data_IF_001242381777
#
_entry.id   IF_001242381777
#
_cell.length_a   1.000
_cell.length_b   1.000
_cell.length_c   1.000
_cell.angle_alpha   90.00
_cell.angle_beta   90.00
_cell.angle_gamma   90.00
#
_symmetry.space_group_name_H-M   'P 1'
#
loop_
_entity.id
_entity.type
_entity.pdbx_description
1 polymer ?
#
# COMPACT_ATOMS: atom_id res chain seq x y z
N UNK A 1 18.17 1.02 27.85
CA UNK A 1 17.01 0.72 26.50
C UNK A 1 15.58 1.37 26.79
N UNK A 2 15.61 2.72 26.04
CA UNK A 2 14.89 3.26 25.43
C UNK A 2 13.44 3.35 25.62
N UNK A 3 12.47 4.03 26.00
CA UNK A 3 11.23 3.66 25.83
C UNK A 3 10.61 3.05 23.92
N UNK A 4 11.48 4.36 23.61
CA UNK A 4 11.11 5.00 21.80
C UNK A 4 11.43 3.42 21.30
N UNK A 5 12.59 2.57 21.54
CA UNK A 5 13.24 1.48 21.13
C UNK A 5 12.16 0.63 21.16
N UNK A 6 11.36 0.14 22.42
CA UNK A 6 10.55 -0.61 22.96
C UNK A 6 9.27 -0.33 21.97
N UNK A 7 8.81 0.90 21.70
CA UNK A 7 7.92 1.24 21.24
C UNK A 7 7.49 1.37 19.55
N UNK A 8 8.81 1.44 19.37
CA UNK A 8 9.10 0.63 18.27
C UNK A 8 9.16 -0.58 17.56
N UNK A 9 9.60 -1.68 18.45
CA UNK A 9 9.61 -2.89 18.48
C UNK A 9 8.37 -3.45 18.44
N UNK A 10 7.20 -2.82 19.23
CA UNK A 10 5.89 -3.20 19.51
C UNK A 10 5.05 -3.08 18.14
N UNK A 11 5.39 -1.78 17.49
CA UNK A 11 4.90 -0.82 16.08
C UNK A 11 5.48 -1.94 14.91
N UNK A 12 6.64 -1.98 15.20
CA UNK A 12 7.17 -2.78 13.83
C UNK A 12 6.83 -4.74 14.11
N UNK A 13 6.50 -5.03 15.10
CA UNK A 13 6.10 -6.10 15.34
C UNK A 13 4.36 -6.37 14.83
N UNK A 14 3.48 -5.04 14.90
CA UNK A 14 2.41 -4.77 14.64
C UNK A 14 2.21 -4.95 12.84
N UNK A 15 3.34 -4.18 12.77
CA UNK A 15 3.14 -3.90 10.83
C UNK A 15 3.16 -5.44 10.60
N UNK A 16 4.36 -6.26 10.81
CA UNK A 16 5.07 -7.33 9.79
C UNK A 16 3.87 -8.70 10.16
N UNK A 17 3.26 -8.43 11.72
CA UNK A 17 2.25 -10.03 11.86
C UNK A 17 1.08 -9.21 11.08
N UNK A 18 0.81 -8.10 10.63
CA UNK A 18 -0.57 -7.81 10.13
C UNK A 18 0.08 -8.34 8.27
N UNK A 19 1.17 -8.27 7.78
CA UNK A 19 1.22 -8.65 6.46
C UNK A 19 1.52 -9.88 6.77
N UNK A 20 1.92 -10.63 7.44
CA UNK A 20 1.61 -12.08 7.75
C UNK A 20 0.17 -12.40 7.97
N UNK A 21 -0.86 -12.16 8.66
CA UNK A 21 -2.27 -12.41 8.78
C UNK A 21 -2.52 -12.26 7.07
N UNK A 22 -2.51 -11.02 6.33
CA UNK A 22 -2.52 -11.19 5.36
C UNK A 22 -2.33 -12.25 4.15
N UNK A 23 -1.82 -12.67 4.43
CA UNK A 23 -0.89 -13.47 3.39
C UNK A 23 -1.02 -15.38 3.58
N UNK A 24 -1.10 -15.18 4.77
CA UNK A 24 -1.91 -16.60 5.30
C UNK A 24 -3.40 -16.46 5.52
N UNK A 25 -3.77 -15.47 5.12
CA UNK A 25 -5.55 -15.92 5.70
C UNK A 25 -6.04 -16.07 4.18
N UNK A 26 -6.81 -17.45 4.30
CA UNK A 26 -7.98 -17.78 3.99
C UNK A 26 -9.11 -17.46 3.22
N UNK A 27 -9.43 -16.16 4.76
CA UNK A 27 -10.42 -15.23 3.78
C UNK A 27 -10.47 -13.91 3.77
N UNK A 28 -10.66 -13.22 2.58
CA UNK A 28 -10.55 -11.97 2.24
C UNK A 28 -10.46 -10.98 3.46
N UNK A 29 -11.89 -10.99 4.13
CA UNK A 29 -11.96 -9.83 5.47
C UNK A 29 -10.82 -10.27 6.61
N UNK A 30 -10.89 -11.30 6.60
CA UNK A 30 -9.31 -11.59 7.82
C UNK A 30 -8.02 -11.24 7.20
N UNK A 31 -7.60 -11.53 5.88
CA UNK A 31 -6.68 -10.49 5.06
C UNK A 31 -6.81 -8.99 5.35
N UNK A 32 -7.83 -8.30 4.74
CA UNK A 32 -7.65 -6.88 5.00
C UNK A 32 -7.56 -6.63 6.00
N UNK A 33 -8.20 -7.01 7.76
CA UNK A 33 -8.25 -6.87 9.38
C UNK A 33 -6.27 -6.54 9.13
N UNK A 34 -5.90 -7.51 8.70
CA UNK A 34 -4.51 -7.61 8.53
C UNK A 34 -3.17 -6.63 7.91
N UNK A 35 -4.21 -6.30 6.33
CA UNK A 35 -3.50 -5.67 5.66
C UNK A 35 -3.81 -4.10 7.23
N UNK A 36 -4.89 -3.69 7.31
CA UNK A 36 -5.28 -2.68 8.04
C UNK A 36 -3.93 -2.46 9.54
N UNK A 37 -3.87 -3.41 10.26
CA UNK A 37 -3.17 -3.90 11.09
C UNK A 37 -1.33 -3.66 10.50
N UNK A 38 -1.19 -4.11 9.34
CA UNK A 38 0.11 -4.00 8.33
C UNK A 38 0.01 -2.16 8.53
N UNK A 39 -0.80 -1.48 7.71
CA UNK A 39 -0.51 -0.31 7.45
C UNK A 39 -0.78 0.86 8.89
N UNK A 40 -1.36 -0.21 9.93
CA UNK A 40 -1.36 1.21 11.22
C UNK A 40 -0.12 1.25 11.85
N UNK A 41 0.39 0.34 11.59
CA UNK A 41 2.15 0.14 12.47
C UNK A 41 3.25 0.49 11.30
N UNK A 42 2.84 0.43 9.80
CA UNK A 42 4.03 1.56 9.59
C UNK A 42 3.41 2.98 9.75
N UNK A 43 2.23 3.54 9.96
CA UNK A 43 1.92 4.74 10.70
C UNK A 43 2.24 4.87 11.57
N UNK A 44 2.60 4.26 12.66
CA UNK A 44 3.13 3.91 13.76
C UNK A 44 5.00 4.26 13.79
N UNK A 45 5.87 3.70 12.89
CA UNK A 45 6.81 3.99 12.26
C UNK A 45 6.87 5.14 11.95
N UNK A 46 6.14 5.72 11.08
CA UNK A 46 6.46 6.94 10.43
C UNK A 46 5.94 8.31 11.76
N UNK A 47 4.79 8.09 13.20
CA UNK A 47 5.64 8.60 13.96
C UNK A 47 6.56 8.48 14.89
N UNK A 48 6.97 7.53 15.18
CA UNK A 48 8.39 7.17 15.73
C UNK A 48 9.55 8.29 15.16
N UNK A 49 9.96 8.31 13.84
CA UNK A 49 10.60 8.61 13.43
C UNK A 49 10.27 10.19 13.07
N UNK A 50 9.12 10.90 13.85
CA UNK A 50 9.00 12.39 13.65
C UNK A 50 8.23 12.87 12.26
N UNK A 51 7.62 11.88 11.45
CA UNK A 51 6.76 12.41 10.13
C UNK A 51 5.85 12.31 10.43
N UNK A 52 5.39 13.07 11.31
CA UNK A 52 3.61 13.25 11.23
C UNK A 52 2.90 13.77 10.54
N UNK A 53 2.73 14.64 9.54
CA UNK A 53 2.50 14.15 8.32
C UNK A 53 2.06 13.22 7.49
N UNK A 54 3.35 12.38 7.29
CA UNK A 54 3.29 10.91 6.37
C UNK A 54 2.44 10.03 7.30
N UNK A 55 2.55 9.31 8.66
CA UNK A 55 1.73 8.81 9.87
C UNK A 55 0.37 9.37 9.46
N UNK A 56 -0.23 10.59 9.36
CA UNK A 56 -1.95 11.06 9.25
C UNK A 56 -2.26 10.74 7.65
N UNK A 57 -1.28 10.81 6.47
CA UNK A 57 -1.67 10.58 5.38
C UNK A 57 -1.58 9.10 5.20
N UNK A 58 -0.83 8.41 5.78
CA UNK A 58 -1.21 6.83 5.98
C UNK A 58 -2.33 6.10 5.91
N UNK A 59 -2.85 7.23 7.24
CA UNK A 59 -4.42 6.24 7.71
C UNK A 59 -5.12 7.01 7.46
N UNK A 60 -5.06 8.34 6.41
CA UNK A 60 -6.26 8.89 5.34
C UNK A 60 -6.23 8.02 4.25
N UNK A 61 -5.11 7.70 3.48
CA UNK A 61 -5.26 7.29 2.12
C UNK A 61 -4.97 6.02 2.41
N UNK A 62 -4.28 5.22 2.76
CA UNK A 62 -4.00 3.72 2.51
C UNK A 62 -5.32 3.08 3.90
N UNK A 63 -5.72 3.54 4.66
CA UNK A 63 -6.19 2.92 5.83
C UNK A 63 -7.47 3.16 5.59
N UNK A 64 -8.03 4.70 5.22
CA UNK A 64 -9.27 5.41 4.80
C UNK A 64 -9.69 4.75 3.21
N UNK A 65 -9.08 5.14 2.25
CA UNK A 65 -9.32 5.28 0.96
C UNK A 65 -8.99 3.78 0.84
N UNK A 66 -7.93 3.45 0.06
CA UNK A 66 -7.06 2.12 -0.61
C UNK A 66 -7.59 1.19 -0.07
N UNK A 67 -7.83 0.71 1.26
CA UNK A 67 -8.13 -0.57 2.17
C UNK A 67 -9.72 -0.96 1.67
N UNK A 68 -10.36 0.34 2.23
CA UNK A 68 -11.64 0.53 2.16
C UNK A 68 -12.57 -0.07 0.38
N UNK A 69 -11.81 0.56 -0.61
CA UNK A 69 -12.30 0.23 -1.99
C UNK A 69 -11.85 -1.18 -2.12
N UNK A 70 -10.62 -1.56 -1.78
CA UNK A 70 -10.13 -2.90 -1.83
C UNK A 70 -11.47 -3.68 -1.24
N UNK A 71 -11.35 -3.48 0.05
CA UNK A 71 -12.37 -4.25 0.40
C UNK A 71 -14.12 -4.80 -0.08
N UNK A 72 -14.34 -3.33 -0.68
CA UNK A 72 -15.76 -3.54 -1.43
C UNK A 72 -15.14 -4.14 -2.70
N UNK A 73 -14.10 -4.12 -3.34
CA UNK A 73 -14.21 -4.52 -4.81
C UNK A 73 -13.92 -5.82 -4.70
N UNK A 74 -13.07 -6.54 -3.60
CA UNK A 74 -12.91 -8.17 -3.19
C UNK A 74 -13.91 -8.74 -2.60
N UNK A 75 -14.42 -7.89 -2.35
CA UNK A 75 -16.30 -8.26 -1.11
C UNK A 75 -17.17 -8.77 -2.60
N UNK A 76 -17.18 -7.79 -3.56
CA UNK A 76 -18.26 -7.77 -4.57
C UNK A 76 -17.57 -9.21 -6.07
N UNK A 77 -16.84 -9.42 -5.69
CA UNK A 77 -15.60 -10.34 -6.81
C UNK A 77 -15.88 -11.49 -5.87
N UNK A 78 -16.86 -12.87 -7.00
CA UNK A 78 -16.50 -13.90 -6.19
C UNK A 78 -15.17 -14.67 -6.48
N UNK A 79 -14.97 -15.56 -5.56
CA UNK A 79 -13.46 -16.27 -5.21
C UNK A 79 -13.40 -16.77 -6.87
N UNK A 80 -12.48 -17.07 -7.37
CA UNK A 80 -11.95 -17.78 -8.73
C UNK A 80 -11.16 -18.87 -7.90
N UNK A 81 -11.38 -20.15 -8.46
CA UNK A 81 -10.52 -21.17 -7.52
C UNK A 81 -10.12 -21.92 -8.33
N UNK A 82 -9.39 -21.63 -9.72
CA UNK A 82 -8.63 -22.66 -10.28
C UNK A 82 -6.89 -22.86 -9.95
N UNK A 83 -7.05 -23.56 -9.44
CA UNK A 83 -5.75 -24.34 -8.17
C UNK A 83 -4.00 -24.63 -9.32
N UNK A 84 -3.60 -24.19 -9.63
CA UNK A 84 -2.46 -24.61 -10.45
C UNK A 84 -1.13 -24.41 -9.78
N UNK A 85 -1.15 -25.23 -9.08
CA UNK A 85 -0.34 -24.95 -7.23
C UNK A 85 1.08 -25.42 -7.54
N UNK A 86 1.27 -26.83 -7.99
CA UNK A 86 2.83 -27.15 -7.30
C UNK A 86 3.90 -27.11 -8.05
N UNK A 87 4.14 -26.62 -9.66
CA UNK A 87 5.35 -26.13 -9.81
C UNK A 87 5.84 -24.93 -10.12
N UNK A 88 4.89 -23.74 -9.53
CA UNK A 88 5.17 -22.28 -9.24
C UNK A 88 6.03 -22.10 -8.08
N UNK A 89 5.15 -22.96 -7.20
CA UNK A 89 6.22 -22.45 -5.57
C UNK A 89 7.23 -22.52 -5.28
N UNK A 90 8.07 -23.47 -6.22
CA UNK A 90 9.25 -23.79 -6.14
C UNK A 90 9.65 -22.24 -6.71
N UNK A 91 10.12 -21.93 -7.61
CA UNK A 91 10.22 -20.76 -8.36
C UNK A 91 10.24 -19.52 -7.65
N UNK A 92 9.12 -19.16 -7.00
CA UNK A 92 8.75 -18.02 -6.06
C UNK A 92 9.27 -18.10 -4.97
N UNK A 93 9.83 -19.53 -4.45
CA UNK A 93 10.30 -19.39 -2.93
C UNK A 93 11.50 -19.26 -3.34
N UNK A 94 12.42 -19.95 -4.38
CA UNK A 94 13.86 -19.76 -5.11
C UNK A 94 13.66 -17.77 -5.34
N UNK A 95 12.77 -17.35 -5.53
CA UNK A 95 13.09 -15.94 -6.09
C UNK A 95 12.75 -14.88 -4.87
N UNK A 96 12.36 -15.69 -3.79
CA UNK A 96 11.86 -14.75 -2.42
C UNK A 96 13.30 -14.94 -1.50
N UNK A 97 14.28 -16.43 -1.95
CA UNK A 97 15.20 -16.58 -1.32
C UNK A 97 16.59 -15.47 -1.69
N UNK A 98 16.41 -15.54 -2.92
CA UNK A 98 17.39 -14.64 -3.65
C UNK A 98 17.42 -13.25 -3.61
N UNK A 99 15.90 -12.88 -3.35
CA UNK A 99 15.50 -11.07 -2.96
C UNK A 99 16.29 -11.27 -1.54
N UNK A 100 15.54 -11.84 -0.44
CA UNK A 100 16.40 -11.83 0.53
C UNK A 100 18.32 -11.58 0.67
N UNK A 101 18.46 -12.75 0.01
CA UNK A 101 20.24 -12.78 -0.11
C UNK A 101 20.74 -11.40 -0.08
N UNK A 102 20.25 -10.87 -1.27
CA UNK A 102 20.47 -9.42 -2.33
C UNK A 102 20.06 -8.08 -1.53
N UNK A 103 19.04 -8.23 -0.67
CA UNK A 103 18.81 -7.39 0.60
C UNK A 103 19.74 -7.39 1.60
N UNK A 104 19.81 -8.76 2.00
CA UNK A 104 21.08 -8.85 3.01
C UNK A 104 22.42 -8.45 2.85
N UNK A 105 22.89 -8.75 1.49
CA UNK A 105 24.24 -8.09 0.79
C UNK A 105 24.19 -6.73 1.04
N UNK A 106 23.31 -6.14 0.54
CA UNK A 106 22.94 -4.98 0.35
C UNK A 106 23.04 -4.24 1.69
N UNK A 107 22.47 -4.54 2.72
CA UNK A 107 22.07 -4.10 3.88
C UNK A 107 23.92 -3.95 4.94
N UNK A 108 24.42 -5.33 4.53
CA UNK A 108 25.47 -4.86 5.38
C UNK A 108 26.81 -4.63 4.57
N UNK A 109 26.70 -4.35 3.40
CA UNK A 109 27.63 -3.94 2.19
C UNK A 109 27.86 -2.47 2.10
N UNK A 110 26.72 -1.68 2.40
CA UNK A 110 26.53 -0.45 2.66
C UNK A 110 27.17 0.05 3.71
N UNK A 111 27.68 1.15 4.05
CA UNK A 111 27.96 1.91 5.25
C UNK A 111 27.14 2.66 5.18
N UNK A 112 25.90 3.14 5.89
CA UNK A 112 24.95 4.20 5.87
C UNK A 112 25.90 5.08 6.52
N UNK A 113 25.56 6.53 6.17
CA UNK A 113 25.78 7.63 6.52
C UNK A 113 25.16 7.86 7.67
N UNK A 114 25.67 8.02 8.85
CA UNK A 114 24.64 8.34 9.91
C UNK A 114 24.44 9.65 10.31
N UNK A 115 23.36 10.21 9.41
CA UNK A 115 23.06 11.70 9.24
C UNK A 115 22.13 11.83 10.80
N UNK A 116 22.30 12.53 11.46
CA UNK A 116 21.60 12.91 12.62
C UNK A 116 20.28 13.77 11.29
N UNK A 117 19.47 13.19 11.02
CA UNK A 117 18.31 14.00 10.27
C UNK A 117 17.41 14.81 11.05
N UNK A 118 17.45 16.36 11.01
CA UNK A 118 16.54 17.14 11.70
C UNK A 118 15.33 16.49 10.95
N UNK A 119 14.54 16.43 12.01
CA UNK A 119 13.06 15.82 11.76
C UNK A 119 12.34 16.43 10.51
N UNK A 120 12.35 15.80 9.43
CA UNK A 120 11.62 16.29 8.22
C UNK A 120 10.47 15.22 7.88
N UNK A 121 9.66 16.20 7.99
CA UNK A 121 8.07 15.43 8.22
C UNK A 121 7.23 16.65 8.25
N UNK A 122 7.39 18.05 8.38
CA UNK A 122 6.27 19.17 9.05
C UNK A 122 5.99 19.10 7.33
N UNK A 123 4.37 19.44 7.23
CA UNK A 123 3.14 19.88 6.52
C UNK A 123 3.73 20.92 5.55
N UNK A 124 4.53 21.98 6.32
CA UNK A 124 4.55 23.33 5.26
C UNK A 124 5.73 23.43 4.47
N UNK A 125 6.99 22.21 5.27
CA UNK A 125 8.20 21.81 4.26
C UNK A 125 7.78 21.63 3.20
N UNK A 126 6.78 20.13 3.39
CA UNK A 126 6.55 19.37 2.45
C UNK A 126 5.92 19.59 1.06
N UNK A 127 4.83 21.19 2.09
CA UNK A 127 3.99 21.89 0.87
C UNK A 127 4.85 22.54 0.14
N UNK A 128 5.75 23.23 0.62
CA UNK A 128 7.00 24.36 -0.22
C UNK A 128 7.98 23.22 -1.28
N UNK A 129 8.27 22.38 -0.71
CA UNK A 129 9.01 21.52 -2.11
C UNK A 129 7.85 20.90 -3.20
N UNK A 130 6.72 20.65 -2.92
CA UNK A 130 6.15 20.29 -3.89
C UNK A 130 5.19 21.87 -4.62
N UNK A 131 5.83 22.98 -4.65
CA UNK A 131 5.70 24.09 -5.13
C UNK A 131 6.99 24.66 -5.24
N UNK A 132 7.92 24.23 -5.54
CA UNK A 132 9.28 24.72 -6.07
C UNK A 132 10.05 24.38 -7.43
N UNK A 133 9.96 24.77 -7.88
CA UNK A 133 10.43 24.38 -9.24
C UNK A 133 11.75 23.59 -9.33
N UNK A 134 12.34 23.69 -8.83
CA UNK A 134 13.60 22.78 -8.87
C UNK A 134 13.83 21.69 -7.44
N UNK A 135 12.80 21.46 -6.78
CA UNK A 135 12.55 20.31 -6.17
C UNK A 135 11.28 19.35 -7.17
N UNK A 136 10.06 19.57 -6.30
CA UNK A 136 9.20 18.71 -6.69
C UNK A 136 8.12 18.85 -7.63
N UNK A 137 8.00 20.69 -8.05
CA UNK A 137 7.15 20.95 -8.75
C UNK A 137 6.49 20.21 -10.23
N UNK A 138 7.55 19.66 -10.83
CA UNK A 138 7.23 19.29 -11.86
C UNK A 138 6.49 17.67 -11.90
N UNK A 139 7.12 16.57 -10.65
CA UNK A 139 6.06 15.43 -10.14
C UNK A 139 4.83 16.14 -10.08
N UNK A 140 4.47 17.36 -9.21
CA UNK A 140 3.40 17.40 -8.03
C UNK A 140 2.06 17.76 -8.99
N UNK A 141 3.13 18.32 -10.23
CA UNK A 141 1.82 18.40 -11.76
C UNK A 141 1.46 17.21 -12.50
N UNK A 142 2.17 16.20 -12.29
CA UNK A 142 2.26 14.61 -13.35
C UNK A 142 1.26 14.29 -12.49
N UNK A 143 1.40 14.18 -11.33
CA UNK A 143 0.41 13.35 -10.22
C UNK A 143 -0.83 13.90 -10.06
N UNK A 144 -1.16 15.30 -10.51
CA UNK A 144 -2.67 16.05 -10.66
C UNK A 144 -3.20 15.26 -11.96
N UNK A 145 -2.33 15.38 -13.00
CA UNK A 145 -2.63 14.90 -14.10
C UNK A 145 -3.44 13.44 -14.13
N UNK A 146 -2.25 12.67 -13.45
CA UNK A 146 -2.43 11.42 -13.51
C UNK A 146 -4.45 11.46 -12.41
N UNK A 147 -4.22 11.89 -11.68
CA UNK A 147 -5.24 11.94 -10.63
C UNK A 147 -6.81 11.72 -11.44
N UNK A 148 -6.50 12.89 -12.00
CA UNK A 148 -7.61 13.83 -13.04
C UNK A 148 -7.69 12.15 -14.27
N UNK A 149 -6.81 11.54 -14.81
CA UNK A 149 -7.05 10.69 -16.19
C UNK A 149 -7.33 10.02 -14.99
N UNK A 150 -7.44 9.28 -13.49
CA UNK A 150 -7.78 7.88 -12.84
C UNK A 150 -8.93 8.10 -12.96
N UNK A 151 -9.88 9.33 -12.17
CA UNK A 151 -10.71 9.42 -12.02
C UNK A 151 -11.84 9.61 -13.53
N UNK A 152 -11.43 10.13 -14.66
CA UNK A 152 -12.11 10.33 -15.92
C UNK A 152 -12.41 8.48 -16.43
N UNK A 153 -10.69 7.62 -16.04
CA UNK A 153 -10.93 6.55 -16.05
C UNK A 153 -12.01 5.18 -16.02
N UNK A 154 -11.91 5.76 -14.44
CA UNK A 154 -12.49 5.22 -13.27
C UNK A 154 -14.16 5.11 -13.61
N UNK A 155 -14.82 6.38 -13.95
CA UNK A 155 -15.83 6.61 -13.78
C UNK A 155 -16.22 6.01 -15.19
N UNK A 156 -15.37 6.14 -16.41
CA UNK A 156 -16.14 5.58 -17.98
C UNK A 156 -15.94 4.07 -17.39
N UNK A 157 -15.34 3.22 -17.06
CA UNK A 157 -15.47 1.94 -16.82
C UNK A 157 -16.29 1.48 -16.59
N UNK A 158 -16.64 1.90 -15.32
CA UNK A 158 -17.93 2.24 -14.13
C UNK A 158 -19.26 2.43 -14.97
N UNK A 159 -19.92 2.90 -16.21
CA UNK A 159 -20.56 3.14 -17.00
C UNK A 159 -20.88 2.31 -17.93
N UNK A 160 -19.98 2.21 -18.45
CA UNK A 160 -19.43 0.68 -19.61
C UNK A 160 -20.08 -1.01 -19.35
N UNK A 161 -20.16 -1.14 -17.70
CA UNK A 161 -20.45 -2.39 -16.95
C UNK A 161 -22.09 -2.41 -17.00
N UNK A 162 -22.79 -1.15 -16.54
CA UNK A 162 -23.93 -0.93 -15.83
C UNK A 162 -24.71 -1.27 -17.20
N UNK A 163 -24.08 -0.10 -19.12
CA UNK A 163 -24.83 -0.58 -19.75
C UNK A 163 -24.92 -1.81 -20.03
N UNK A 164 -23.86 -3.01 -20.42
CA UNK A 164 -23.38 -4.19 -21.11
C UNK A 164 -24.37 -5.13 -20.17
N UNK A 165 -24.57 -4.80 -18.99
CA UNK A 165 -25.51 -5.84 -18.22
C UNK A 165 -27.11 -5.49 -18.73
N UNK A 166 -27.10 -4.19 -18.92
CA UNK A 166 -28.43 -3.55 -19.64
C UNK A 166 -29.03 -4.44 -20.96
N UNK A 167 -27.77 -4.28 -22.01
CA UNK A 167 -27.92 -5.18 -23.18
C UNK A 167 -28.40 -6.13 -23.01
N UNK A 168 -27.72 -6.78 -22.29
CA UNK A 168 -27.66 -8.65 -21.83
C UNK A 168 -29.40 -9.05 -21.57
N UNK A 169 -30.01 -8.12 -20.66
CA UNK A 169 -30.96 -8.71 -20.10
C UNK A 169 -32.18 -8.14 -20.97
N UNK A 170 -32.31 -7.10 -21.76
CA UNK A 170 -33.04 -7.11 -22.86
C UNK A 170 -33.00 -8.55 -24.11
N UNK A 171 -32.09 -8.94 -24.18
CA UNK A 171 -31.60 -10.02 -25.41
C UNK A 171 -32.06 -11.31 -25.07
N UNK A 172 -32.15 -11.41 -23.34
CA UNK A 172 -32.45 -12.50 -23.11
C UNK A 172 -34.03 -12.84 -23.49
N UNK A 173 -34.90 -10.95 -23.37
CA UNK A 173 -36.06 -11.29 -22.94
C UNK A 173 -37.14 -11.38 -24.77
N UNK A 174 -35.97 -11.14 -25.52
CA UNK A 174 -36.56 -11.18 -27.63
C UNK A 174 -36.18 -12.96 -27.71
#
# INVERSE_FOLDING_TARGET
MTAEFLAFLVVAAAAVSGALITLWSRSIVRSAFGLILAFLGVAGVYALLGCAFLAITQLVVYVGGVVVLYLFGVMLTPPDLEERRASRVTFWAALGLVSLVLFSISLFGTRLPSSQGKPMGDAAGIGEALLTRDAYLLPFEIASILLLVVLVGAVHLARREKKKAQENAEGEKA
#
